data_IF_317884033970
#
_entry.id   IF_317884033970
#
_cell.length_a   1.000
_cell.length_b   1.000
_cell.length_c   1.000
_cell.angle_alpha   90.00
_cell.angle_beta   90.00
_cell.angle_gamma   90.00
#
_symmetry.space_group_name_H-M   'P 1'
#
loop_
_entity.id
_entity.type
_entity.pdbx_description
1 polymer ?
#
# COMPACT_ATOMS: atom_id res chain seq x y z
N UNK A 1 15.44 -5.15 9.62
CA UNK A 1 15.54 -5.18 8.05
C UNK A 1 16.50 -5.46 7.09
N UNK A 2 16.36 -6.23 6.36
CA UNK A 2 17.27 -6.55 5.04
C UNK A 2 17.59 -5.47 4.11
N UNK A 3 18.09 -5.24 3.46
CA UNK A 3 18.15 -4.74 2.00
C UNK A 3 17.05 -5.26 1.12
N UNK A 4 17.26 -6.38 1.48
CA UNK A 4 16.24 -7.38 0.23
C UNK A 4 14.85 -6.78 0.82
N UNK A 5 14.15 -7.55 1.82
CA UNK A 5 13.07 -6.48 2.12
C UNK A 5 12.49 -5.24 1.81
N UNK A 6 13.50 -4.75 2.21
CA UNK A 6 12.96 -2.85 1.54
C UNK A 6 13.07 -2.61 0.42
N UNK A 7 13.82 -3.64 -0.55
CA UNK A 7 13.31 -3.46 -1.89
C UNK A 7 11.89 -4.40 -2.26
N UNK A 8 11.79 -5.22 -1.99
CA UNK A 8 9.96 -5.92 -1.88
C UNK A 8 9.20 -5.32 -1.48
N UNK A 9 9.16 -4.68 -0.46
CA UNK A 9 8.38 -3.61 -0.31
C UNK A 9 7.79 -2.80 -1.21
N UNK A 10 8.82 -2.00 -1.34
CA UNK A 10 9.39 -0.74 -2.42
C UNK A 10 8.45 -1.54 -4.20
N UNK A 11 8.64 -2.92 -4.61
CA UNK A 11 7.91 -3.35 -5.73
C UNK A 11 7.03 -3.49 -5.41
N UNK A 12 6.05 -4.02 -4.30
CA UNK A 12 4.86 -4.15 -3.99
C UNK A 12 3.86 -2.78 -4.14
N UNK A 13 4.45 -1.52 -3.44
CA UNK A 13 3.97 -0.24 -4.14
C UNK A 13 4.24 0.61 -5.10
N UNK A 14 4.51 -0.46 -5.91
CA UNK A 14 4.61 0.15 -7.33
C UNK A 14 3.51 -1.03 -8.06
N UNK A 15 3.84 -2.00 -7.58
CA UNK A 15 2.70 -2.98 -8.51
C UNK A 15 0.99 -2.45 -7.76
N UNK A 16 1.23 -2.01 -6.93
CA UNK A 16 -0.41 -1.43 -6.04
C UNK A 16 -0.29 0.14 -6.76
N UNK A 17 0.35 0.65 -7.30
CA UNK A 17 0.12 1.90 -8.27
C UNK A 17 -0.48 1.22 -9.31
N UNK A 18 0.42 0.52 -10.09
CA UNK A 18 0.30 -0.10 -11.55
C UNK A 18 -1.52 -0.25 -11.44
N UNK A 19 -1.87 -1.37 -10.70
CA UNK A 19 -2.98 -2.04 -10.26
C UNK A 19 -4.43 -0.80 -10.47
N UNK A 20 -4.04 -0.14 -9.64
CA UNK A 20 -5.06 1.26 -9.10
C UNK A 20 -5.12 1.79 -10.48
N UNK A 21 -4.08 2.32 -11.21
CA UNK A 21 -3.85 3.39 -12.17
C UNK A 21 -4.26 2.96 -13.54
N UNK A 22 -4.32 1.66 -13.91
CA UNK A 22 -4.42 1.07 -15.30
C UNK A 22 -5.59 0.40 -15.38
N UNK A 23 -5.92 -0.52 -14.67
CA UNK A 23 -7.20 -1.81 -14.45
C UNK A 23 -8.70 -1.00 -13.68
N UNK A 24 -8.58 0.16 -13.15
CA UNK A 24 -9.90 1.06 -12.36
C UNK A 24 -10.93 0.25 -12.55
N UNK A 25 -10.77 -0.94 -11.50
CA UNK A 25 -11.87 -1.68 -11.75
C UNK A 25 -11.87 -1.76 -9.67
N UNK A 26 -13.16 -2.12 -9.69
CA UNK A 26 -13.78 -2.53 -8.20
C UNK A 26 -12.75 -3.83 -7.67
N UNK A 27 -12.43 -4.66 -8.16
CA UNK A 27 -11.43 -5.90 -7.97
C UNK A 27 -10.05 -5.77 -7.65
N UNK A 28 -9.25 -4.75 -8.59
CA UNK A 28 -8.22 -4.62 -8.95
C UNK A 28 -7.91 -3.43 -7.80
N UNK A 29 -8.83 -2.72 -7.49
CA UNK A 29 -8.58 -1.71 -6.51
C UNK A 29 -8.75 -2.27 -5.26
N UNK A 30 -9.80 -3.12 -4.82
CA UNK A 30 -9.81 -4.09 -3.43
C UNK A 30 -8.42 -5.05 -3.60
N UNK A 31 -7.78 -5.54 -4.51
CA UNK A 31 -6.34 -5.96 -4.57
C UNK A 31 -5.28 -5.70 -4.46
N UNK A 32 -5.19 -4.38 -5.01
CA UNK A 32 -4.45 -3.02 -4.85
C UNK A 32 -4.45 -3.06 -2.79
N UNK A 33 -5.56 -2.90 -2.49
CA UNK A 33 -5.61 -2.55 -0.98
C UNK A 33 -4.89 -3.60 0.14
N UNK A 34 -5.73 -4.93 -0.51
CA UNK A 34 -5.05 -5.48 0.28
C UNK A 34 -3.45 -6.00 0.43
N UNK A 35 -3.00 -5.98 -0.66
CA UNK A 35 -1.13 -5.39 -0.59
C UNK A 35 -0.65 -4.71 -0.29
N UNK A 36 -1.10 -3.44 -0.19
CA UNK A 36 -0.79 -2.34 0.68
C UNK A 36 -1.16 -2.49 1.98
N UNK A 37 -2.21 -2.79 2.20
CA UNK A 37 -2.30 -3.16 4.02
C UNK A 37 -1.65 -4.61 4.09
N UNK A 38 -1.34 -5.50 3.97
CA UNK A 38 -0.75 -6.20 3.86
C UNK A 38 0.76 -6.18 4.09
N UNK A 39 1.41 -5.23 3.48
CA UNK A 39 2.93 -4.91 3.65
C UNK A 39 2.78 -4.30 4.66
N UNK A 40 2.09 -2.97 4.95
CA UNK A 40 2.06 -2.24 5.98
C UNK A 40 1.99 -2.66 7.41
N UNK A 41 1.27 -3.86 7.69
CA UNK A 41 1.25 -4.84 8.52
C UNK A 41 2.84 -5.28 8.97
N UNK A 42 3.42 -6.11 7.91
CA UNK A 42 4.47 -6.63 7.92
C UNK A 42 5.67 -5.72 8.53
N UNK A 43 5.93 -4.69 7.40
CA UNK A 43 6.52 -3.22 7.48
C UNK A 43 6.89 -3.07 9.00
N UNK A 44 5.35 -2.64 9.79
CA UNK A 44 5.34 -2.23 11.19
C UNK A 44 5.36 -3.04 11.70
N UNK A 45 5.75 -4.09 11.96
CA UNK A 45 5.45 -5.50 12.89
C UNK A 45 6.90 -5.88 13.15
N UNK A 46 7.64 -5.84 11.70
CA UNK A 46 9.15 -6.30 11.78
C UNK A 46 10.05 -5.03 12.30
N UNK A 47 9.47 -3.41 12.29
CA UNK A 47 10.59 -2.84 12.59
C UNK A 47 8.99 -1.27 13.15
N UNK A 48 8.44 -1.11 14.07
CA UNK A 48 7.68 -0.05 14.44
C UNK A 48 8.32 1.39 14.78
N UNK A 49 7.97 2.57 13.63
CA UNK A 49 8.66 3.72 13.50
C UNK A 49 7.58 4.33 13.15
N UNK A 50 7.42 5.61 14.36
CA UNK A 50 6.49 6.54 14.25
C UNK A 50 6.22 7.21 12.58
N UNK A 51 7.37 7.50 12.10
CA UNK A 51 7.29 8.02 10.78
C UNK A 51 6.65 6.85 9.78
N UNK A 52 7.00 5.68 9.57
CA UNK A 52 6.52 4.99 9.08
C UNK A 52 4.89 4.79 9.06
N UNK A 53 4.54 4.32 10.47
CA UNK A 53 2.97 4.47 10.53
C UNK A 53 2.37 5.50 9.94
N UNK A 54 2.99 7.01 9.97
CA UNK A 54 2.63 8.00 9.33
C UNK A 54 1.94 7.93 8.14
N UNK A 55 3.22 7.30 7.34
CA UNK A 55 3.19 7.34 5.88
C UNK A 55 2.51 5.72 5.42
N UNK A 56 1.93 4.96 6.39
CA UNK A 56 0.92 4.23 5.90
C UNK A 56 -0.35 4.43 5.76
N UNK A 57 -0.50 5.29 6.75
CA UNK A 57 -1.73 5.86 7.43
C UNK A 57 -2.04 7.28 6.62
N UNK A 58 -0.65 7.86 5.67
CA UNK A 58 -1.54 9.09 4.57
C UNK A 58 -1.86 8.07 3.15
N UNK A 59 -1.01 6.76 2.84
CA UNK A 59 -1.04 6.10 1.40
C UNK A 59 -2.76 5.61 1.99
N UNK A 60 -3.20 5.59 2.95
CA UNK A 60 -4.11 4.37 3.43
C UNK A 60 -5.53 5.41 2.97
N UNK A 61 -5.32 6.40 3.33
CA UNK A 61 -5.92 7.92 3.46
C UNK A 61 -6.34 8.31 1.97
N UNK A 62 -5.15 8.74 1.42
CA UNK A 62 -5.15 9.39 0.09
C UNK A 62 -6.05 8.07 -0.99
N UNK A 63 -6.00 6.71 -0.71
CA UNK A 63 -6.05 5.56 -1.60
C UNK A 63 -7.80 5.31 -0.82
N UNK A 64 -8.10 6.08 0.21
CA UNK A 64 -9.94 5.58 0.78
C UNK A 64 -10.43 6.65 -0.08
N UNK A 65 -9.96 7.91 -0.04
CA UNK A 65 -10.57 8.94 -0.22
C UNK A 65 -10.64 8.77 -1.83
N UNK A 66 -9.44 8.59 -2.70
CA UNK A 66 -9.84 7.73 -4.12
C UNK A 66 -10.81 6.37 -4.52
N UNK A 67 -10.99 6.09 -3.97
CA UNK A 67 -12.12 4.67 -3.92
C UNK A 67 -13.54 5.61 -3.78
N UNK A 68 -13.39 6.47 -2.91
CA UNK A 68 -14.97 7.25 -2.30
C UNK A 68 -15.26 7.66 -4.14
N UNK A 69 -14.24 8.28 -4.37
CA UNK A 69 -14.93 9.15 -6.11
C UNK A 69 -14.79 8.38 -6.76
N UNK A 70 -14.21 7.10 -7.15
CA UNK A 70 -14.56 6.67 -8.56
C UNK A 70 -15.40 5.28 -8.49
N UNK A 71 -16.25 4.96 -6.91
CA UNK A 71 -17.12 3.97 -7.20
C UNK A 71 -18.26 4.67 -6.78
#
# INVERSE_FOLDING_TARGET
MNRKENILIGILFVISGILITFFLNTFTMITALLIIVATAVYDIYKKPTFPKILFYIIVFGAFSAYIIFFI
#
